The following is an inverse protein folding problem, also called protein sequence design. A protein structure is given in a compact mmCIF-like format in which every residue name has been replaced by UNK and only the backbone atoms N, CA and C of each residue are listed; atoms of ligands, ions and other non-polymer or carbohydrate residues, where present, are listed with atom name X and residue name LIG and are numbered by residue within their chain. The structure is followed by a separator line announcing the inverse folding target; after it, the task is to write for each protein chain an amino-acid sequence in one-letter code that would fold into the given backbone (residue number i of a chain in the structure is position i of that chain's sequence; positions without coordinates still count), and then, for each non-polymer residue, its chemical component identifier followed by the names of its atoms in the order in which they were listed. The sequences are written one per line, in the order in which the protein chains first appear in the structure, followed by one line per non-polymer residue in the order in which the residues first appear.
data_IF_371208198151
#
_entry.id   IF_371208198151
#
_cell.length_a   1.000
_cell.length_b   1.000
_cell.length_c   1.000
_cell.angle_alpha   90.00
_cell.angle_beta   90.00
_cell.angle_gamma   90.00
#
_symmetry.space_group_name_H-M   'P 1'
#
loop_
_entity.id
_entity.type
_entity.pdbx_description
1 polymer ?
#
# COMPACT_ATOMS: atom_id res chain seq x y z
N UNK A 1 19.64 -13.80 23.92
CA UNK A 1 17.74 -13.69 23.65
C UNK A 1 17.08 -13.82 25.23
N UNK A 2 16.19 -13.06 25.70
CA UNK A 2 15.58 -12.60 26.30
C UNK A 2 14.21 -13.28 26.69
N UNK A 3 13.96 -14.49 25.80
CA UNK A 3 12.91 -15.23 25.90
C UNK A 3 11.56 -14.92 25.94
N UNK A 4 11.47 -13.44 25.53
CA UNK A 4 10.06 -12.95 25.52
C UNK A 4 9.53 -12.75 23.64
N UNK A 5 7.75 -12.70 23.89
CA UNK A 5 7.62 -12.80 22.29
C UNK A 5 7.55 -10.97 21.88
N UNK A 6 7.82 -11.03 20.97
CA UNK A 6 8.10 -9.82 20.07
C UNK A 6 7.83 -10.05 18.88
N UNK A 7 6.38 -8.94 18.21
CA UNK A 7 5.60 -9.58 17.36
C UNK A 7 5.54 -7.74 16.92
N UNK A 8 5.67 -7.89 15.37
CA UNK A 8 5.70 -6.54 14.39
C UNK A 8 3.60 -6.44 14.14
N UNK A 9 3.17 -5.49 14.58
CA UNK A 9 1.95 -5.22 13.60
C UNK A 9 1.66 -4.20 12.83
N UNK A 10 1.41 -4.56 11.10
CA UNK A 10 1.16 -3.58 10.17
C UNK A 10 -0.12 -3.36 10.23
N UNK A 11 -0.24 -1.51 10.54
CA UNK A 11 -1.19 -1.26 10.45
C UNK A 11 -2.49 -1.35 9.77
N UNK A 12 -2.41 -1.67 8.45
CA UNK A 12 -3.04 -2.17 7.23
C UNK A 12 -3.98 -3.15 7.59
N UNK A 13 -3.11 -4.21 8.10
CA UNK A 13 -3.86 -5.62 8.42
C UNK A 13 -5.25 -5.50 9.12
N UNK A 14 -5.59 -4.18 10.40
CA UNK A 14 -6.50 -4.30 11.31
C UNK A 14 -6.55 -2.46 10.57
N UNK A 15 -6.94 -2.24 9.51
CA UNK A 15 -8.15 -1.25 9.16
C UNK A 15 -9.21 -1.99 8.07
N UNK A 16 -10.28 -1.44 8.46
CA UNK A 16 -11.72 -2.38 8.33
C UNK A 16 -11.77 -2.62 6.44
N UNK A 17 -11.11 -1.63 5.74
CA UNK A 17 -11.01 -1.60 4.24
C UNK A 17 -10.53 -2.98 4.01
N UNK A 18 -8.82 -2.80 4.19
CA UNK A 18 -7.99 -3.72 4.04
C UNK A 18 -8.64 -4.82 4.33
N UNK A 19 -9.08 -5.08 5.42
CA UNK A 19 -9.07 -6.91 6.20
C UNK A 19 -10.47 -7.12 5.05
N UNK A 20 -11.51 -6.23 5.20
CA UNK A 20 -12.46 -6.63 4.06
C UNK A 20 -12.39 -6.96 2.94
N UNK A 21 -11.15 -6.25 2.30
CA UNK A 21 -10.67 -6.60 1.33
C UNK A 21 -9.87 -7.93 1.17
N UNK A 22 -9.26 -8.05 1.93
CA UNK A 22 -8.32 -9.45 2.22
C UNK A 22 -9.23 -10.45 2.30
N UNK A 23 -10.72 -10.28 3.09
CA UNK A 23 -11.72 -11.59 3.27
C UNK A 23 -11.97 -11.13 1.98
N UNK A 24 -12.40 -10.69 0.90
CA UNK A 24 -12.80 -10.58 -0.22
C UNK A 24 -12.04 -11.96 -1.04
N UNK A 25 -10.68 -11.48 -1.29
CA UNK A 25 -9.56 -12.32 -1.73
C UNK A 25 -9.47 -13.65 -1.50
N UNK A 26 -9.06 -13.80 0.10
CA UNK A 26 -8.94 -15.04 0.46
C UNK A 26 -9.56 -15.86 0.54
N UNK A 27 -11.23 -15.49 1.09
CA UNK A 27 -12.26 -16.68 0.36
C UNK A 27 -12.66 -16.49 -1.01
N UNK A 28 -11.97 -16.19 -1.96
CA UNK A 28 -11.90 -16.44 -3.47
C UNK A 28 -13.45 -15.21 -4.30
N UNK A 29 -13.89 -14.67 -3.81
CA UNK A 29 -14.84 -13.76 -4.17
C UNK A 29 -14.54 -13.17 -5.50
N UNK A 30 -13.47 -13.25 -5.99
CA UNK A 30 -12.46 -12.25 -6.77
C UNK A 30 -12.09 -13.88 -7.80
N UNK A 31 -11.88 -14.59 -7.45
CA UNK A 31 -11.39 -15.64 -8.69
C UNK A 31 -9.87 -15.51 -8.30
N UNK A 32 -9.21 -16.04 -9.20
CA UNK A 32 -7.57 -16.10 -9.09
C UNK A 32 -6.76 -14.63 -8.87
N UNK A 33 -6.37 -14.61 -8.02
CA UNK A 33 -5.23 -13.16 -8.30
C UNK A 33 -4.65 -13.02 -9.18
N UNK A 34 -4.35 -12.07 -10.12
CA UNK A 34 -4.09 -11.45 -11.23
C UNK A 34 -3.12 -10.02 -11.26
N UNK A 35 -3.24 -9.67 -10.62
CA UNK A 35 -3.36 -7.82 -10.60
C UNK A 35 -3.19 -7.51 -9.29
N UNK A 36 -2.11 -6.75 -8.45
CA UNK A 36 -2.67 -5.54 -7.39
C UNK A 36 -1.94 -4.75 -7.33
N UNK A 37 -2.66 -3.45 -6.73
CA UNK A 37 -1.76 -2.16 -6.57
C UNK A 37 -2.13 -1.93 -5.03
N UNK A 38 -0.65 -1.03 -4.57
CA UNK A 38 -0.99 -0.19 -3.24
C UNK A 38 -0.25 0.95 -3.42
N UNK A 39 -0.72 1.86 -3.02
CA UNK A 39 -0.32 3.34 -3.17
C UNK A 39 0.04 3.70 -1.66
N UNK A 40 0.68 5.02 -1.50
CA UNK A 40 0.77 5.40 -0.02
C UNK A 40 1.37 6.63 -0.46
N UNK A 41 0.47 8.28 -0.43
CA UNK A 41 1.27 9.58 -0.59
C UNK A 41 1.08 9.67 0.92
N UNK A 42 2.08 10.62 1.64
CA UNK A 42 1.99 10.77 2.87
C UNK A 42 0.90 12.49 2.82
N UNK A 43 0.55 12.98 3.30
CA UNK A 43 0.30 14.68 3.39
C UNK A 43 1.13 15.04 3.20
N UNK A 44 0.90 16.44 2.32
CA UNK A 44 2.10 17.71 2.01
C UNK A 44 1.14 18.96 2.89
N UNK A 45 2.84 20.06 3.22
CA UNK A 45 3.89 19.68 2.43
C UNK A 45 4.98 19.65 2.71
N UNK A 46 6.11 18.44 2.58
CA UNK A 46 7.00 18.12 2.88
C UNK A 46 7.94 19.41 3.79
N UNK A 47 8.11 19.27 4.95
CA UNK A 47 9.03 20.07 5.68
C UNK A 47 9.79 19.69 6.02
N UNK A 48 10.19 18.27 6.22
CA UNK A 48 11.60 17.80 6.53
C UNK A 48 12.71 17.62 5.89
N UNK A 49 14.30 17.96 6.82
CA UNK A 49 15.48 18.36 5.97
C UNK A 49 16.10 16.65 5.12
N UNK A 50 15.91 17.01 4.27
CA UNK A 50 16.34 16.00 3.19
C UNK A 50 17.56 15.33 3.76
N UNK A 51 18.62 15.94 3.92
CA UNK A 51 20.03 15.46 4.52
C UNK A 51 19.81 14.51 5.96
N UNK A 52 18.82 14.85 6.60
CA UNK A 52 18.88 13.49 7.80
C UNK A 52 17.84 12.82 7.62
N UNK A 53 17.38 12.47 6.75
CA UNK A 53 16.54 11.20 5.79
C UNK A 53 17.67 10.31 5.36
N UNK A 54 17.83 9.47 5.80
CA UNK A 54 18.27 7.87 4.68
C UNK A 54 18.08 7.28 3.57
N UNK A 55 18.67 7.45 2.53
CA UNK A 55 18.57 7.21 1.41
C UNK A 55 17.35 6.18 1.02
N UNK A 56 17.22 5.02 1.81
CA UNK A 56 16.21 4.38 1.89
C UNK A 56 15.10 4.17 2.23
N UNK A 57 14.47 5.06 2.96
CA UNK A 57 13.73 5.73 3.62
C UNK A 57 12.16 5.33 3.34
N UNK A 58 12.20 5.51 1.73
CA UNK A 58 10.90 5.50 1.10
C UNK A 58 10.41 3.85 1.02
N UNK A 59 11.79 3.00 0.98
CA UNK A 59 11.34 2.03 0.97
C UNK A 59 11.08 1.34 2.71
N UNK A 60 11.84 1.48 3.42
CA UNK A 60 12.20 0.86 4.65
C UNK A 60 11.04 1.65 5.66
N UNK A 61 10.22 2.69 5.06
CA UNK A 61 9.07 3.21 6.29
C UNK A 61 8.05 3.18 5.73
N UNK A 62 7.74 3.76 4.24
CA UNK A 62 6.54 3.86 3.58
C UNK A 62 6.47 2.93 3.08
N UNK A 63 7.31 2.37 1.96
CA UNK A 63 6.60 1.19 0.81
C UNK A 63 6.76 -0.14 1.82
N UNK A 64 6.73 -0.22 2.62
CA UNK A 64 6.91 -1.42 3.51
C UNK A 64 5.71 -1.88 3.82
N UNK A 65 5.02 -0.74 4.00
CA UNK A 65 3.16 -1.11 4.34
C UNK A 65 2.75 -1.84 3.03
N UNK A 66 3.01 -1.32 1.91
CA UNK A 66 2.70 -1.81 0.40
C UNK A 66 3.03 -3.06 -0.13
N UNK A 67 4.27 -3.39 0.49
CA UNK A 67 4.95 -4.64 0.23
C UNK A 67 3.94 -5.35 1.38
N UNK A 68 4.03 -5.36 2.25
CA UNK A 68 2.99 -5.86 3.40
C UNK A 68 1.45 -5.96 3.00
N UNK A 69 1.25 -5.63 2.42
CA UNK A 69 -0.40 -5.23 2.25
C UNK A 69 -0.14 -6.38 0.86
N UNK A 70 0.74 -5.98 -0.15
CA UNK A 70 0.21 -6.83 -1.47
C UNK A 70 0.68 -8.60 -1.33
N UNK A 71 1.91 -9.02 -0.14
CA UNK A 71 2.27 -9.57 -0.12
C UNK A 71 1.14 -10.59 0.85
N UNK A 72 -0.01 -9.86 1.72
CA UNK A 72 -0.75 -10.46 2.18
C UNK A 72 -2.31 -10.41 1.18
N UNK A 73 -2.39 -9.92 0.11
CA UNK A 73 -3.47 -10.24 -0.23
C UNK A 73 -2.95 -11.07 -1.41
N UNK A 74 -1.76 -11.34 -1.91
CA UNK A 74 -1.76 -12.56 -2.40
C UNK A 74 -1.21 -13.94 -1.51
N UNK A 75 -1.48 -14.60 -0.72
CA UNK A 75 -1.39 -14.73 0.32
C UNK A 75 -0.49 -16.44 -0.33
N UNK A 76 0.43 -16.95 0.47
CA UNK A 76 0.75 -18.50 -0.55
C UNK A 76 1.72 -18.38 -1.84
N UNK A 77 2.09 -17.27 -2.11
CA UNK A 77 3.01 -16.73 -3.58
C UNK A 77 4.15 -16.03 -2.61
N UNK A 78 5.19 -16.07 -3.74
CA UNK A 78 6.03 -15.16 -3.38
C UNK A 78 7.01 -14.35 -4.24
N UNK A 79 7.25 -13.23 -4.31
CA UNK A 79 7.97 -12.44 -5.15
C UNK A 79 9.25 -12.68 -5.53
N UNK A 80 9.23 -13.46 -6.77
CA UNK A 80 10.27 -13.65 -7.85
C UNK A 80 11.09 -12.96 -8.72
N UNK A 81 10.41 -11.78 -9.08
CA UNK A 81 11.37 -10.66 -9.68
C UNK A 81 10.88 -9.18 -9.56
N UNK A 82 11.41 -8.28 -9.35
CA UNK A 82 11.34 -6.97 -8.54
C UNK A 82 12.32 -5.87 -9.61
N UNK A 83 11.58 -5.03 -9.97
CA UNK A 83 11.77 -3.97 -10.54
C UNK A 83 11.47 -2.67 -9.81
N UNK A 84 12.18 -1.36 -9.52
CA UNK A 84 12.02 -0.14 -8.90
C UNK A 84 12.54 1.01 -9.77
N UNK A 85 11.71 2.16 -9.54
CA UNK A 85 12.60 3.49 -9.89
C UNK A 85 12.43 4.43 -8.93
N UNK A 86 12.69 5.10 -8.37
CA UNK A 86 12.67 5.89 -7.31
C UNK A 86 13.88 7.71 -7.39
N UNK A 87 13.02 8.49 -7.40
CA UNK A 87 13.61 9.89 -7.64
C UNK A 87 13.49 10.93 -6.38
N UNK A 88 14.02 11.87 -6.25
CA UNK A 88 13.70 12.99 -5.52
C UNK A 88 13.01 14.14 -6.56
N UNK A 89 11.77 13.54 -6.84
CA UNK A 89 10.73 14.60 -7.42
C UNK A 89 9.97 16.03 -6.57
N UNK A 90 10.20 15.71 -5.18
CA UNK A 90 9.38 16.71 -4.47
C UNK A 90 10.48 17.70 -3.95
N UNK A 91 12.05 17.13 -3.70
CA UNK A 91 13.03 18.02 -3.30
C UNK A 91 13.99 17.81 -4.60
N UNK A 92 14.24 18.06 -5.93
CA UNK A 92 15.23 18.03 -6.73
C UNK A 92 16.35 18.24 -6.32
N UNK A 93 16.36 19.60 -5.53
CA UNK A 93 17.84 19.56 -4.80
C UNK A 93 18.38 19.09 -4.03
N UNK A 94 17.83 17.89 -3.34
CA UNK A 94 18.21 17.10 -2.73
C UNK A 94 18.95 15.59 -3.20
N UNK A 95 18.79 15.70 -4.84
CA UNK A 95 18.44 14.25 -5.44
C UNK A 95 20.26 13.81 -5.27
N UNK A 96 21.43 14.64 -5.48
CA UNK A 96 23.22 14.62 -5.62
C UNK A 96 23.30 13.51 -4.18
N UNK A 97 22.50 13.91 -3.34
CA UNK A 97 22.86 13.61 -1.74
C UNK A 97 22.36 12.01 -1.44
N UNK A 98 21.50 11.46 -2.60
CA UNK A 98 21.07 10.18 -2.87
C UNK A 98 19.38 9.93 -1.90
N UNK A 99 18.91 11.05 -1.60
CA UNK A 99 17.55 11.21 -1.07
C UNK A 99 16.37 11.00 -2.30
N UNK A 100 15.52 10.34 -1.73
CA UNK A 100 14.37 9.69 -2.64
C UNK A 100 12.88 10.17 -1.83
N UNK A 101 12.31 10.78 -2.50
CA UNK A 101 11.12 10.96 -2.43
C UNK A 101 9.92 10.60 -2.73
N UNK A 102 9.52 9.66 -3.52
CA UNK A 102 9.06 9.58 -5.01
C UNK A 102 9.51 7.83 -5.38
N UNK A 103 8.63 6.74 -5.42
CA UNK A 103 9.25 5.55 -5.98
C UNK A 103 7.98 5.11 -6.20
N UNK A 104 8.18 4.30 -7.52
CA UNK A 104 7.45 3.04 -7.85
C UNK A 104 8.03 1.65 -8.02
N UNK A 105 7.53 0.54 -7.67
CA UNK A 105 8.08 -0.47 -7.83
C UNK A 105 7.02 -1.93 -8.39
N UNK A 106 7.50 -2.51 -9.20
CA UNK A 106 6.67 -3.46 -9.94
C UNK A 106 7.43 -5.13 -9.44
N UNK A 107 6.72 -6.01 -8.92
CA UNK A 107 6.74 -7.02 -8.54
C UNK A 107 5.88 -8.11 -9.32
N UNK A 108 6.35 -9.39 -9.83
CA UNK A 108 5.94 -10.34 -9.95
C UNK A 108 6.66 -11.60 -9.48
N UNK A 109 4.92 -12.14 -9.04
CA UNK A 109 5.05 -13.38 -8.09
C UNK A 109 5.35 -14.76 -8.95
N UNK A 110 5.39 -15.42 -8.07
CA UNK A 110 5.57 -17.16 -8.51
C UNK A 110 4.14 -17.75 -9.21
N UNK A 111 2.92 -17.26 -8.86
CA UNK A 111 1.70 -17.85 -9.37
C UNK A 111 1.40 -16.82 -10.59
N UNK A 112 2.16 -15.80 -10.87
CA UNK A 112 2.19 -15.20 -12.58
C UNK A 112 1.88 -13.93 -12.41
N UNK A 113 0.91 -13.35 -11.16
CA UNK A 113 0.53 -12.47 -10.30
C UNK A 113 1.77 -11.63 -10.55
N UNK A 114 0.92 -9.50 -10.58
CA UNK A 114 1.94 -8.39 -10.92
C UNK A 114 1.22 -7.64 -10.07
N UNK A 115 1.95 -6.80 -9.69
CA UNK A 115 1.77 -6.23 -8.57
C UNK A 115 2.63 -4.72 -8.71
N UNK A 116 2.08 -3.78 -8.19
CA UNK A 116 2.99 -2.41 -7.98
C UNK A 116 2.14 -1.53 -6.52
N UNK A 117 3.56 -1.27 -6.25
CA UNK A 117 3.80 -0.18 -5.24
C UNK A 117 4.02 0.65 -5.19
N UNK A 118 3.22 1.99 -5.18
CA UNK A 118 3.63 3.60 -5.01
C UNK A 118 3.89 4.54 -4.13
N UNK A 119 5.29 5.44 -4.19
CA UNK A 119 4.89 6.14 -2.60
C UNK A 119 5.64 7.39 -3.13
N UNK A 120 4.60 8.39 -2.18
CA UNK A 120 5.17 10.01 -2.42
C UNK A 120 5.36 10.44 -0.93
N UNK A 121 6.23 11.03 -0.67
CA UNK A 121 6.15 12.01 0.86
C UNK A 121 5.87 13.01 0.98
N UNK A 122 4.99 13.47 -0.34
CA UNK A 122 3.73 14.77 -0.32
C UNK A 122 2.77 14.57 -1.32
N UNK A 123 1.72 14.66 -1.00
CA UNK A 123 -0.22 14.79 -1.24
C UNK A 123 -0.02 16.17 -0.86
N UNK A 124 -0.60 17.20 -2.11
CA UNK A 124 -0.84 18.47 -1.40
C UNK A 124 -2.37 18.33 -0.95
N UNK A 125 -3.34 17.13 -1.20
CA UNK A 125 -4.49 17.35 -1.59
C UNK A 125 -4.92 16.25 -0.14
N UNK A 126 -3.66 15.93 0.73
CA UNK A 126 -3.80 15.40 1.75
C UNK A 126 -3.57 13.76 1.62
N UNK A 127 -4.10 12.86 2.91
CA UNK A 127 -3.43 11.98 3.01
C UNK A 127 -4.23 11.01 2.45
N UNK A 128 -3.26 10.05 0.96
CA UNK A 128 -4.02 9.15 -0.08
C UNK A 128 -3.10 7.45 0.38
N UNK A 129 -4.01 6.89 0.25
CA UNK A 129 -3.79 5.48 0.73
C UNK A 129 -5.30 4.66 0.08
N UNK A 130 -4.61 4.24 -0.94
CA UNK A 130 -5.34 3.17 -1.92
C UNK A 130 -4.72 1.96 -2.12
N UNK A 131 -5.58 0.40 -2.24
CA UNK A 131 -5.70 -0.35 -3.13
C UNK A 131 -6.42 -0.96 -4.18
N UNK A 132 -5.98 -1.77 -5.07
CA UNK A 132 -6.58 -2.49 -5.53
C UNK A 132 -5.99 -3.55 -5.78
N UNK A 133 -7.16 -4.98 -5.89
CA UNK A 133 -6.98 -6.27 -6.61
C UNK A 133 -7.92 -6.92 -7.70
N UNK A 134 -7.28 -7.33 -8.49
CA UNK A 134 -8.05 -7.63 -9.89
C UNK A 134 -7.45 -9.30 -9.95
N UNK A 135 -8.69 -9.91 -9.86
CA UNK A 135 -9.04 -11.07 -9.89
C UNK A 135 -9.34 -11.58 -11.51
N UNK A 136 -9.52 -12.87 -11.40
CA UNK A 136 -10.45 -13.79 -12.35
C UNK A 136 -11.95 -13.35 -12.44
N UNK A 137 -12.42 -13.42 -11.76
CA UNK A 137 -14.13 -13.41 -11.48
C UNK A 137 -14.66 -12.19 -10.96
N UNK A 138 -13.54 -11.20 -10.36
CA UNK A 138 -14.10 -9.71 -10.17
C UNK A 138 -12.91 -9.14 -9.56
N UNK A 139 -13.08 -7.94 -8.59
CA UNK A 139 -11.80 -6.99 -8.14
C UNK A 139 -12.35 -6.46 -6.77
N UNK A 140 -11.69 -5.91 -6.28
CA UNK A 140 -11.50 -4.97 -4.92
C UNK A 140 -10.63 -3.84 -4.90
N UNK A 141 -11.45 -2.76 -4.71
CA UNK A 141 -10.86 -1.70 -4.45
C UNK A 141 -10.92 -1.11 -2.59
N UNK A 142 -9.65 -0.35 -2.15
CA UNK A 142 -9.82 -0.55 -0.88
C UNK A 142 -9.02 1.22 -1.11
N UNK A 143 -9.43 1.69 -0.21
CA UNK A 143 -9.45 3.55 0.28
C UNK A 143 -9.46 4.33 -0.99
N UNK A 144 -9.92 5.55 -0.53
CA UNK A 144 -9.86 6.71 -1.33
C UNK A 144 -9.19 8.02 -0.49
N UNK A 145 -9.06 9.01 -1.41
CA UNK A 145 -8.30 10.42 -0.97
C UNK A 145 -9.34 10.73 -0.01
N UNK A 146 -10.62 10.77 0.22
CA UNK A 146 -11.89 11.14 1.19
C UNK A 146 -12.46 10.16 1.65
N UNK A 147 -12.48 9.09 1.58
CA UNK A 147 -13.24 7.69 1.94
C UNK A 147 -12.02 6.48 2.61
N UNK A 148 -12.82 6.24 3.88
CA UNK A 148 -11.83 4.56 4.40
C UNK A 148 -12.52 3.56 4.09
N UNK A 149 -13.93 3.67 2.41
CA UNK A 149 -14.81 2.07 2.06
C UNK A 149 -13.77 1.30 1.09
N UNK A 150 -14.27 0.12 1.35
CA UNK A 150 -13.79 -0.82 0.15
C UNK A 150 -14.75 -1.21 -0.53
N UNK A 151 -14.68 -1.03 -2.04
CA UNK A 151 -15.56 -1.60 -3.28
C UNK A 151 -15.06 -3.06 -3.64
N UNK A 152 -16.04 -3.56 -3.68
CA UNK A 152 -16.07 -4.55 -4.19
C UNK A 152 -16.92 -4.78 -5.78
N UNK A 153 -15.96 -5.17 -6.71
CA UNK A 153 -16.71 -4.94 -8.09
C UNK A 153 -16.62 -6.94 -8.99
N UNK A 154 -18.02 -7.68 -9.04
CA UNK A 154 -17.49 -8.51 -9.29
C UNK A 154 -18.78 -8.64 -10.76
N UNK A 155 -18.89 -9.76 -11.36
CA UNK A 155 -19.85 -10.13 -12.49
C UNK A 155 -21.22 -9.80 -12.03
N UNK A 156 -21.67 -10.28 -10.43
CA UNK A 156 -22.63 -10.09 -10.00
C UNK A 156 -22.96 -8.49 -9.83
N UNK A 157 -22.41 -7.78 -9.90
CA UNK A 157 -22.38 -6.20 -9.71
C UNK A 157 -21.47 -5.67 -8.69
N UNK A 158 -21.33 -4.41 -8.15
CA UNK A 158 -20.86 -3.53 -7.09
C UNK A 158 -21.27 -3.20 -5.84
N UNK A 159 -20.82 -3.93 -5.16
CA UNK A 159 -21.06 -3.50 -3.52
C UNK A 159 -19.95 -2.36 -2.82
N UNK A 160 -20.24 -1.45 -1.97
CA UNK A 160 -19.77 -0.69 -1.69
C UNK A 160 -19.44 -0.53 -0.13
N UNK A 161 -18.49 -1.06 0.99
CA UNK A 161 -18.31 -0.80 2.69
C UNK A 161 -18.32 0.35 2.87
N UNK A 162 -19.27 1.12 3.29
CA UNK A 162 -18.32 2.67 3.69
C UNK A 162 -18.09 2.14 5.11
N UNK A 163 -16.70 2.17 5.63
CA UNK A 163 -16.64 2.55 6.66
C UNK A 163 -16.91 3.94 7.55
N UNK A 164 -17.29 3.84 8.42
CA UNK A 164 -17.68 5.50 9.09
C UNK A 164 -16.48 6.40 9.07
N UNK A 165 -16.41 7.49 9.05
CA UNK A 165 -15.56 8.85 8.84
C UNK A 165 -14.30 9.10 9.87
N UNK A 166 -14.39 7.78 10.30
CA UNK A 166 -12.75 7.37 11.56
C UNK A 166 -11.71 8.23 11.01
N UNK A 167 -11.72 9.10 10.71
CA UNK A 167 -10.21 9.73 10.36
C UNK A 167 -9.08 9.86 11.33
N UNK A 168 -9.81 9.37 12.96
CA UNK A 168 -8.99 9.19 13.87
C UNK A 168 -7.95 8.61 14.15
N UNK A 169 -8.01 6.85 12.91
CA UNK A 169 -6.99 5.99 12.99
C UNK A 169 -5.50 6.57 12.20
N UNK A 170 -5.51 7.01 12.15
CA UNK A 170 -4.41 8.10 11.47
C UNK A 170 -3.51 9.11 12.09
N UNK A 171 -3.95 9.13 13.16
CA UNK A 171 -3.53 10.06 14.26
C UNK A 171 -1.99 9.73 15.10
N UNK A 172 -0.49 9.59 15.37
CA UNK A 172 -0.08 9.55 16.09
C UNK A 172 -0.47 10.15 17.15
N UNK A 173 -0.51 9.10 18.45
CA UNK A 173 -0.52 9.38 20.08
C UNK A 173 0.68 10.39 20.23
#
# INVERSE_FOLDING_TARGET
RAGVVLQVGFNRRFAEAWATAAAAVHNGAIGTVQRLSSLTRDPGPFTADPARIAPATIFNETLIHDFDTLNWLNAGSEPVEVYAVADALIRPDARSSGFRDSAVVTIRYDNGAIATAEASFCAMYGYDLRGEVLGSAGMVQMGEPTSSGARLFTAAGKSVTTAGTDTSRYHPA
#
